data_IF_053840235998
#
_entry.id   IF_053840235998
#
_cell.length_a   1.000
_cell.length_b   1.000
_cell.length_c   1.000
_cell.angle_alpha   90.00
_cell.angle_beta   90.00
_cell.angle_gamma   90.00
#
_symmetry.space_group_name_H-M   'P 1'
#
loop_
_entity.id
_entity.type
_entity.pdbx_description
1 polymer ?
#
# COMPACT_ATOMS: atom_id res chain seq x y z
N UNK A 1 12.43 -1.72 -4.42
CA UNK A 1 11.77 -2.70 -4.57
C UNK A 1 10.52 -2.08 -5.86
N UNK A 2 9.90 -3.86 -6.44
CA UNK A 2 8.89 -3.71 -7.25
C UNK A 2 7.45 -3.50 -6.56
N UNK A 3 6.91 -2.18 -7.51
CA UNK A 3 4.95 -2.76 -7.27
C UNK A 3 4.35 -4.09 -7.70
N UNK A 4 3.94 -4.41 -6.79
CA UNK A 4 2.78 -5.50 -6.75
C UNK A 4 1.82 -5.35 -6.45
N UNK A 5 0.59 -5.19 -7.47
CA UNK A 5 -0.63 -5.01 -6.71
C UNK A 5 -1.09 -6.10 -5.77
N UNK A 6 -1.13 -7.37 -6.11
CA UNK A 6 -1.41 -8.55 -5.44
C UNK A 6 -1.09 -8.67 -3.59
N UNK A 7 0.48 -8.05 -4.06
CA UNK A 7 1.62 -8.03 -2.33
C UNK A 7 1.24 -6.78 -1.34
N UNK A 8 0.53 -5.70 -2.59
CA UNK A 8 0.22 -4.47 -1.72
C UNK A 8 -1.24 -4.29 -1.16
N UNK A 9 -2.23 -5.69 -2.06
CA UNK A 9 -3.60 -5.32 -1.57
C UNK A 9 -3.54 -6.65 -0.32
N UNK A 10 -2.36 -7.71 -0.20
CA UNK A 10 -2.32 -8.34 0.97
C UNK A 10 -1.50 -7.75 1.93
N UNK A 11 -0.85 -6.71 2.24
CA UNK A 11 -0.33 -6.19 3.05
C UNK A 11 -1.43 -4.72 3.79
N UNK A 12 -2.58 -4.24 2.87
CA UNK A 12 -3.50 -3.69 3.04
C UNK A 12 -4.51 -3.99 4.20
N UNK A 13 -4.48 -5.91 3.69
CA UNK A 13 -5.46 -6.56 4.46
C UNK A 13 -4.93 -7.02 6.04
N UNK A 14 -3.40 -7.34 6.18
CA UNK A 14 -2.62 -7.22 7.27
C UNK A 14 -2.74 -5.53 8.17
N UNK A 15 -2.75 -5.33 7.61
CA UNK A 15 -2.26 -3.92 8.30
C UNK A 15 -3.54 -3.20 8.49
N UNK A 16 -4.62 -2.77 9.65
CA UNK A 16 -5.49 -2.12 9.28
C UNK A 16 -5.38 -0.33 9.30
N UNK A 17 -4.53 -0.20 9.24
CA UNK A 17 -3.94 1.40 9.31
C UNK A 17 -3.40 1.58 7.76
N UNK A 18 -3.07 0.27 7.05
CA UNK A 18 -3.24 0.97 5.47
C UNK A 18 -4.61 0.58 5.20
N UNK A 19 -5.42 0.28 5.04
CA UNK A 19 -7.02 -0.33 4.98
C UNK A 19 -7.30 0.99 5.11
N UNK A 20 -7.38 2.02 6.18
CA UNK A 20 -7.67 3.51 6.74
C UNK A 20 -7.11 4.51 5.44
N UNK A 21 -6.37 4.47 5.46
CA UNK A 21 -4.91 5.49 4.44
C UNK A 21 -5.73 5.11 3.52
N UNK A 22 -5.76 3.81 2.60
CA UNK A 22 -6.81 3.91 1.55
C UNK A 22 -7.57 4.58 0.96
N UNK A 23 -8.42 3.96 2.19
CA UNK A 23 -9.94 4.42 2.25
C UNK A 23 -10.05 6.05 1.75
N UNK A 24 -9.05 7.17 2.69
CA UNK A 24 -9.04 7.82 2.60
C UNK A 24 -8.38 8.71 1.39
N UNK A 25 -7.27 8.15 0.91
CA UNK A 25 -6.86 8.20 -0.53
C UNK A 25 -7.64 8.25 -1.65
N UNK A 26 -8.73 7.41 -1.46
CA UNK A 26 -9.49 6.96 -2.06
C UNK A 26 -10.99 8.02 -2.49
N UNK A 27 -10.99 8.23 -0.90
CA UNK A 27 -12.24 9.68 -0.94
C UNK A 27 -11.82 11.67 -1.21
N UNK A 28 -10.39 11.28 -0.64
CA UNK A 28 -9.61 12.40 -1.02
C UNK A 28 -9.34 13.04 -2.47
N UNK A 29 -9.12 12.06 -2.75
CA UNK A 29 -8.47 12.01 -4.35
C UNK A 29 -9.13 11.53 -5.48
N UNK A 30 -10.57 11.05 -5.09
CA UNK A 30 -11.81 10.35 -5.71
C UNK A 30 -10.68 9.22 -6.99
N UNK A 31 -9.99 8.85 -6.19
CA UNK A 31 -9.05 7.90 -7.15
C UNK A 31 -9.80 6.24 -7.03
N UNK A 32 -9.40 6.12 -8.23
CA UNK A 32 -9.46 3.96 -8.29
C UNK A 32 -8.86 3.21 -7.31
N UNK A 33 -8.95 2.25 -7.03
CA UNK A 33 -8.41 1.39 -5.63
C UNK A 33 -6.99 1.16 -6.27
N UNK A 34 -7.22 0.99 -7.74
CA UNK A 34 -6.07 0.19 -8.16
C UNK A 34 -4.92 1.81 -8.36
N UNK A 35 -5.22 3.33 -8.39
CA UNK A 35 -4.52 4.30 -8.10
C UNK A 35 -4.02 4.61 -6.81
N UNK A 36 -5.17 4.21 -5.88
CA UNK A 36 -4.91 4.61 -4.83
C UNK A 36 -4.28 3.81 -4.20
N UNK A 37 -3.62 2.53 -4.66
CA UNK A 37 -3.01 1.34 -4.10
C UNK A 37 -1.44 1.74 -4.51
N UNK A 38 -1.07 2.21 -5.84
CA UNK A 38 -0.01 2.56 -6.25
C UNK A 38 0.51 3.99 -5.34
N UNK A 39 -0.53 4.78 -5.08
CA UNK A 39 0.09 6.05 -4.33
C UNK A 39 0.31 5.85 -2.87
N UNK A 40 -0.45 4.88 -2.14
CA UNK A 40 -0.64 4.40 -0.59
C UNK A 40 1.32 3.61 -1.04
N UNK A 41 1.60 2.83 -2.31
CA UNK A 41 2.97 2.11 -2.19
C UNK A 41 4.17 2.98 -2.08
N UNK A 42 4.07 4.43 -3.32
CA UNK A 42 5.16 5.32 -2.91
C UNK A 42 5.03 6.49 -1.52
N UNK A 43 3.63 6.36 -1.11
CA UNK A 43 3.83 7.24 0.38
C UNK A 43 4.22 6.14 1.48
N UNK A 44 3.97 4.76 1.36
CA UNK A 44 4.17 4.48 2.67
C UNK A 44 4.73 3.10 2.50
N UNK A 45 5.64 3.08 1.47
CA UNK A 45 6.79 1.82 1.30
C UNK A 45 8.01 1.87 0.27
N UNK A 46 7.55 3.03 -0.83
CA UNK A 46 8.85 3.15 -1.58
C UNK A 46 10.01 3.62 -1.72
N UNK A 47 9.96 4.78 -0.40
CA UNK A 47 11.05 5.97 -0.05
C UNK A 47 11.18 5.68 1.29
N UNK A 48 11.16 4.58 2.09
CA UNK A 48 11.66 4.41 3.39
C UNK A 48 10.29 4.82 4.24
N UNK A 49 9.38 4.21 3.30
CA UNK A 49 7.91 3.90 4.32
C UNK A 49 7.96 2.96 5.52
N UNK A 50 7.10 3.33 6.38
CA UNK A 50 6.89 2.76 7.40
C UNK A 50 6.89 0.92 8.01
N UNK A 51 5.77 0.86 6.15
CA UNK A 51 5.64 -0.42 5.71
C UNK A 51 6.48 -1.05 5.03
N UNK A 52 7.89 -0.49 4.51
CA UNK A 52 9.02 -0.83 3.32
C UNK A 52 9.28 -2.56 3.91
N UNK A 53 9.46 -2.63 5.29
CA UNK A 53 9.48 -3.98 5.88
C UNK A 53 8.70 -5.24 5.74
N UNK A 54 7.71 -4.76 5.98
CA UNK A 54 6.50 -5.79 5.72
C UNK A 54 5.87 -6.13 4.91
N UNK A 55 6.12 -5.00 3.47
CA UNK A 55 5.73 -5.36 2.03
C UNK A 55 7.13 -5.94 1.63
N UNK A 56 8.61 -6.10 2.11
CA UNK A 56 9.34 -6.75 2.03
C UNK A 56 9.43 -8.48 2.35
N UNK A 57 8.58 -8.54 3.53
CA UNK A 57 8.26 -9.89 4.04
C UNK A 57 7.60 -10.59 3.30
N UNK A 58 6.58 -9.91 3.00
CA UNK A 58 5.35 -10.32 1.59
C UNK A 58 5.59 -10.58 0.08
N UNK A 59 6.90 -9.74 -0.24
CA UNK A 59 7.65 -10.03 -1.08
C UNK A 59 8.61 -11.55 -1.57
N UNK A 60 9.40 -11.42 -0.35
CA UNK A 60 9.68 -12.58 -0.10
C UNK A 60 9.27 -13.86 -0.09
N UNK A 61 8.01 -14.20 0.56
CA UNK A 61 7.17 -15.14 0.48
C UNK A 61 6.96 -15.69 -0.65
#
# INVERSE_FOLDING_TARGET
MRYFKSNMEKLVNQEPELKKRLKVLMKEMELEKSFALKALYHSEVADSGPFMKQYQEIDNQ
#
